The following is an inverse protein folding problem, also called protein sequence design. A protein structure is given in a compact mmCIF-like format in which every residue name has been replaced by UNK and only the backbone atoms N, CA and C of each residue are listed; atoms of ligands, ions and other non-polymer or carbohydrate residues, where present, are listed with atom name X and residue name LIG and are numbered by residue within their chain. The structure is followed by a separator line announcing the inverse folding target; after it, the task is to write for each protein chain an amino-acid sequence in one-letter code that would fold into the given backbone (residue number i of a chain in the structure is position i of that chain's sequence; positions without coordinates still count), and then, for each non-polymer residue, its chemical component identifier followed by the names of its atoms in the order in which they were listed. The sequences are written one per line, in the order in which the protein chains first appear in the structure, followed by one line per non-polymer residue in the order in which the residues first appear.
data_IF_660283806172
#
_entry.id   IF_660283806172
#
_cell.length_a   1.000
_cell.length_b   1.000
_cell.length_c   1.000
_cell.angle_alpha   90.00
_cell.angle_beta   90.00
_cell.angle_gamma   90.00
#
_symmetry.space_group_name_H-M   'P 1'
#
loop_
_entity.id
_entity.type
_entity.pdbx_description
1 polymer ?
#
# COMPACT_ATOMS: atom_id res chain seq x y z
N UNK A 1 -13.24 6.81 22.75
CA UNK A 1 -11.81 6.28 22.49
C UNK A 1 -11.27 5.71 21.17
N UNK A 2 -12.11 4.41 20.85
CA UNK A 2 -11.78 3.87 19.77
C UNK A 2 -11.91 4.95 18.29
N UNK A 3 -12.92 5.67 18.31
CA UNK A 3 -12.74 6.42 16.95
C UNK A 3 -11.65 7.70 17.28
N UNK A 4 -11.09 8.22 17.87
CA UNK A 4 -9.96 9.19 18.19
C UNK A 4 -8.51 8.66 17.70
N UNK A 5 -8.50 7.55 18.12
CA UNK A 5 -7.25 6.93 17.22
C UNK A 5 -7.61 6.45 15.32
N UNK A 6 -8.34 6.02 15.60
CA UNK A 6 -8.78 5.68 14.29
C UNK A 6 -8.90 7.21 12.92
N UNK A 7 -8.75 8.47 13.65
CA UNK A 7 -8.37 9.98 13.25
C UNK A 7 -7.41 10.43 13.45
N UNK A 8 -6.62 10.33 14.30
CA UNK A 8 -5.54 10.76 14.91
C UNK A 8 -3.87 9.73 14.20
N UNK A 9 -4.61 8.66 13.81
CA UNK A 9 -3.61 7.72 13.14
C UNK A 9 -3.52 7.36 11.91
N UNK A 10 -3.75 8.14 10.95
CA UNK A 10 -2.90 8.20 9.57
C UNK A 10 -2.22 6.98 8.88
N UNK A 11 -2.59 6.15 9.85
CA UNK A 11 -1.87 4.29 9.71
C UNK A 11 -3.10 3.27 10.16
N UNK A 12 -3.80 2.99 8.94
CA UNK A 12 -4.79 2.22 9.41
C UNK A 12 -4.02 0.75 9.06
N UNK A 13 -3.19 0.50 8.34
CA UNK A 13 -3.09 -0.83 7.80
C UNK A 13 -2.30 -1.05 8.95
N UNK A 14 -1.50 -0.32 9.86
CA UNK A 14 -0.27 -0.59 10.55
C UNK A 14 -1.14 -1.12 12.03
N UNK A 15 -2.35 -0.70 12.55
CA UNK A 15 -3.31 -0.81 13.36
C UNK A 15 -3.53 -1.79 13.08
N UNK A 16 -4.41 -2.71 12.02
CA UNK A 16 -4.90 -3.78 12.15
C UNK A 16 -3.70 -4.94 11.91
N UNK A 17 -2.53 -4.64 11.29
CA UNK A 17 -1.54 -5.69 11.35
C UNK A 17 -1.04 -6.01 13.05
N UNK A 18 -1.03 -4.82 13.48
CA UNK A 18 -0.94 -4.87 15.48
C UNK A 18 -1.27 -5.89 16.11
N UNK A 19 -3.15 -5.39 15.63
CA UNK A 19 -4.17 -6.03 17.02
C UNK A 19 -4.13 -7.53 16.03
N UNK A 20 -4.43 -7.66 14.80
CA UNK A 20 -3.76 -8.86 14.29
C UNK A 20 -2.86 -9.90 15.26
N UNK A 21 -1.69 -9.52 15.28
CA UNK A 21 -0.32 -10.37 15.85
C UNK A 21 -0.61 -10.34 17.33
N UNK A 22 -1.03 -9.18 17.52
CA UNK A 22 -1.15 -9.57 19.47
C UNK A 22 -2.47 -10.28 19.77
N UNK A 23 -3.56 -9.77 19.07
CA UNK A 23 -4.66 -11.52 19.15
C UNK A 23 -4.11 -13.06 19.07
N UNK A 24 -3.34 -13.19 18.37
CA UNK A 24 -2.54 -14.32 17.86
C UNK A 24 -1.60 -14.91 19.02
N UNK A 25 -1.32 -13.68 19.74
CA UNK A 25 -0.34 -14.03 21.38
C UNK A 25 1.34 -13.83 20.23
N UNK A 26 1.49 -13.01 19.78
CA UNK A 26 2.93 -13.06 18.89
C UNK A 26 3.82 -11.91 19.82
N UNK A 27 4.80 -12.29 20.00
CA UNK A 27 6.09 -12.08 21.11
C UNK A 27 6.17 -10.42 20.41
N UNK A 28 6.24 -9.77 21.41
CA UNK A 28 6.55 -8.02 21.10
C UNK A 28 7.42 -7.55 20.24
N UNK A 29 8.27 -8.40 20.05
CA UNK A 29 9.66 -8.00 19.35
C UNK A 29 9.22 -8.64 18.01
N UNK A 30 8.64 -9.56 17.38
CA UNK A 30 8.09 -9.77 16.17
C UNK A 30 6.98 -8.84 15.87
N UNK A 31 6.08 -8.38 16.89
CA UNK A 31 4.74 -7.37 16.32
C UNK A 31 6.04 -6.04 15.91
N UNK A 32 6.85 -5.65 16.56
CA UNK A 32 7.45 -4.54 16.40
C UNK A 32 8.41 -4.32 15.00
N UNK A 33 8.96 -5.90 14.79
CA UNK A 33 9.75 -5.68 13.71
C UNK A 33 8.61 -5.97 12.64
N UNK A 34 7.88 -6.96 12.43
CA UNK A 34 6.41 -7.18 11.50
C UNK A 34 6.35 -5.67 11.00
N UNK A 35 5.75 -5.01 11.96
CA UNK A 35 5.10 -3.41 11.50
C UNK A 35 6.28 -2.34 11.17
N UNK A 36 7.08 -2.68 11.45
CA UNK A 36 8.25 -1.94 11.61
C UNK A 36 8.24 -2.47 9.54
N UNK A 37 8.93 -3.52 9.37
CA UNK A 37 9.44 -4.24 8.28
C UNK A 37 7.98 -4.12 6.96
N UNK A 38 6.59 -3.88 7.23
CA UNK A 38 5.83 -3.93 6.62
C UNK A 38 5.25 -2.43 6.31
N UNK A 39 6.21 -1.93 7.05
CA UNK A 39 5.79 0.24 6.90
C UNK A 39 7.22 0.77 6.15
N UNK A 40 8.09 -0.34 5.58
CA UNK A 40 9.42 -0.07 5.24
C UNK A 40 9.03 0.13 3.59
N UNK A 41 7.66 -0.04 2.76
CA UNK A 41 6.92 0.45 2.19
C UNK A 41 6.70 1.64 1.36
N UNK A 42 6.71 2.98 2.87
CA UNK A 42 6.96 3.85 2.33
C UNK A 42 7.96 4.77 1.87
N UNK A 43 8.96 3.90 2.86
CA UNK A 43 10.12 4.55 2.35
C UNK A 43 10.94 4.05 0.70
N UNK A 44 10.31 3.03 0.09
CA UNK A 44 9.99 2.68 -1.11
C UNK A 44 9.44 3.16 -2.08
N UNK A 45 8.32 3.56 -1.79
CA UNK A 45 7.01 4.69 -2.56
C UNK A 45 7.81 6.10 -2.48
N UNK A 46 8.13 6.66 -1.08
CA UNK A 46 8.66 8.01 -0.77
C UNK A 46 10.14 8.03 -2.13
N UNK A 47 11.17 6.68 -2.15
CA UNK A 47 12.47 7.34 -2.72
C UNK A 47 11.72 6.82 -4.08
N UNK A 48 10.74 6.27 -4.82
CA UNK A 48 10.49 6.13 -6.52
C UNK A 48 9.36 7.72 -6.69
N UNK A 49 9.37 8.07 -6.05
CA UNK A 49 8.29 9.49 -6.08
C UNK A 49 9.48 10.94 -5.83
N UNK A 50 10.59 10.69 -5.13
CA UNK A 50 11.70 11.87 -5.57
C UNK A 50 12.21 12.04 -6.59
N UNK A 51 12.10 11.52 -7.41
CA UNK A 51 12.57 11.91 -9.14
C UNK A 51 11.81 12.82 -9.59
N UNK A 52 10.63 12.60 -9.15
CA UNK A 52 9.43 13.39 -9.76
C UNK A 52 9.38 14.93 -9.22
N UNK A 53 10.17 14.74 -7.48
CA UNK A 53 9.86 16.01 -7.23
C UNK A 53 11.37 16.59 -6.91
N UNK A 54 11.96 16.59 -8.18
CA UNK A 54 13.76 17.48 -8.02
C UNK A 54 13.61 18.40 -7.88
N UNK A 55 12.92 19.51 -8.44
CA UNK A 55 12.61 20.76 -8.54
C UNK A 55 11.74 21.20 -7.28
N UNK A 56 11.35 20.49 -5.89
CA UNK A 56 10.51 21.10 -4.84
C UNK A 56 11.29 21.26 -4.26
N UNK A 57 10.77 22.16 -3.16
CA UNK A 57 11.80 22.45 -1.78
C UNK A 57 11.59 21.39 -0.90
N UNK A 58 12.82 21.38 0.16
CA UNK A 58 12.39 20.24 1.09
C UNK A 58 11.66 20.28 1.94
N UNK A 59 10.73 21.25 2.31
CA UNK A 59 9.49 21.51 3.02
C UNK A 59 8.56 20.92 2.24
N UNK A 60 7.98 21.12 1.03
CA UNK A 60 7.18 19.95 -0.18
C UNK A 60 7.41 19.01 -0.06
N UNK A 61 8.40 18.21 -0.60
CA UNK A 61 9.52 17.30 -0.22
C UNK A 61 8.92 16.29 0.72
N UNK A 62 8.84 16.99 2.11
CA UNK A 62 8.58 16.42 3.55
C UNK A 62 6.77 16.46 3.78
N UNK A 63 6.03 17.20 3.22
CA UNK A 63 4.74 17.02 3.67
C UNK A 63 3.94 15.91 2.68
N UNK A 64 4.78 16.49 1.23
CA UNK A 64 4.05 15.12 0.13
C UNK A 64 4.52 13.76 0.90
N UNK A 65 5.57 13.49 1.07
CA UNK A 65 6.06 12.17 1.69
C UNK A 65 5.36 11.73 2.74
N UNK A 66 4.98 12.73 4.09
CA UNK A 66 4.71 12.43 5.13
C UNK A 66 2.76 12.37 5.07
N UNK A 67 2.39 12.88 4.12
CA UNK A 67 0.87 12.35 3.71
C UNK A 67 0.41 11.64 3.03
N UNK A 68 1.99 10.68 2.01
CA UNK A 68 1.81 10.14 1.38
C UNK A 68 1.14 8.13 1.10
N UNK A 69 -0.26 7.63 0.89
CA UNK A 69 -0.64 6.38 1.18
C UNK A 69 -0.62 5.64 0.07
N UNK A 70 -0.62 4.14 0.16
CA UNK A 70 -0.55 3.42 -0.97
C UNK A 70 -1.53 3.65 -2.13
N UNK A 71 -3.05 4.57 -1.64
CA UNK A 71 -3.82 4.83 -2.82
C UNK A 71 -3.44 6.32 -3.44
N UNK A 72 -3.06 7.43 -2.58
CA UNK A 72 -2.15 8.22 -3.32
C UNK A 72 -0.64 8.38 -3.73
N UNK A 73 0.05 7.24 -3.50
CA UNK A 73 1.03 6.59 -4.33
C UNK A 73 0.44 6.47 -5.76
N UNK A 74 -0.25 5.58 -5.53
CA UNK A 74 -0.73 5.16 -6.99
C UNK A 74 -1.44 5.82 -8.32
N UNK A 75 -2.30 6.93 -8.02
CA UNK A 75 -2.54 8.01 -8.75
C UNK A 75 -1.41 8.93 -8.79
N UNK A 76 -0.55 9.02 -8.02
CA UNK A 76 0.42 10.24 -8.00
C UNK A 76 1.78 9.48 -9.33
N UNK A 77 1.78 8.20 -9.17
CA UNK A 77 3.04 7.13 -9.91
C UNK A 77 2.40 7.15 -11.32
N UNK A 78 0.75 6.77 -11.32
CA UNK A 78 0.89 7.37 -12.49
C UNK A 78 0.27 8.25 -13.75
N UNK A 79 -0.19 9.31 -12.44
CA UNK A 79 -0.12 11.13 -13.81
C UNK A 79 1.50 11.14 -13.13
N UNK A 80 2.54 11.32 -12.78
CA UNK A 80 3.95 11.26 -12.79
C UNK A 80 4.34 10.94 -14.28
N UNK A 81 4.11 9.48 -14.77
CA UNK A 81 4.33 8.65 -15.53
C UNK A 81 4.19 9.37 -16.65
N UNK A 82 3.02 9.89 -16.51
CA UNK A 82 2.47 10.43 -17.93
C UNK A 82 3.00 12.24 -18.19
N UNK A 83 2.43 12.71 -17.17
CA UNK A 83 3.26 14.19 -17.19
C UNK A 83 4.71 14.64 -16.68
N UNK A 84 5.19 13.31 -16.42
CA UNK A 84 6.65 13.52 -16.43
C UNK A 84 7.07 14.86 -15.10
N UNK A 85 6.38 15.68 -14.67
CA UNK A 85 6.66 16.22 -13.27
C UNK A 85 5.39 16.30 -12.64
N UNK A 86 4.88 15.93 -11.20
CA UNK A 86 4.04 15.79 -10.00
C UNK A 86 4.17 17.70 -9.21
N UNK A 87 3.21 18.66 -9.92
CA UNK A 87 3.18 19.78 -9.10
C UNK A 87 2.97 19.96 -7.25
N UNK A 88 3.47 20.51 -7.03
CA UNK A 88 2.94 20.36 -5.29
C UNK A 88 1.64 20.99 -5.01
N UNK A 89 1.28 21.77 -5.79
CA UNK A 89 -0.69 22.07 -5.39
C UNK A 89 -1.42 20.78 -5.99
N UNK A 90 -1.23 20.44 -6.87
CA UNK A 90 -1.69 18.67 -7.72
C UNK A 90 -1.45 17.66 -6.39
N UNK A 91 -0.58 17.49 -5.79
CA UNK A 91 -0.28 16.51 -4.82
C UNK A 91 -0.98 16.69 -3.21
N UNK A 92 -0.65 17.76 -2.85
CA UNK A 92 -0.97 18.39 -1.89
C UNK A 92 -2.89 18.32 -2.19
N UNK A 93 -3.81 18.90 -3.23
CA UNK A 93 -5.03 18.79 -3.33
C UNK A 93 -4.90 17.23 -3.33
N UNK A 94 -4.90 16.41 -3.65
CA UNK A 94 -4.70 15.01 -3.52
C UNK A 94 -4.42 14.18 -2.29
N UNK A 95 -3.91 15.04 -1.83
CA UNK A 95 -3.46 13.87 0.19
C UNK A 95 -4.69 14.51 0.78
N UNK A 96 -5.12 16.42 0.44
CA UNK A 96 -6.53 16.60 1.44
C UNK A 96 -7.59 15.74 0.69
N UNK A 97 -7.62 15.66 -0.39
CA UNK A 97 -8.96 14.97 -0.75
C UNK A 97 -8.39 13.21 -0.10
N UNK A 98 -7.75 13.07 -0.32
CA UNK A 98 -7.68 11.37 0.56
C UNK A 98 -8.27 11.33 2.07
N UNK A 99 -7.05 12.71 2.74
CA UNK A 99 -7.92 12.76 4.21
C UNK A 99 -9.20 12.77 4.61
N UNK A 100 -9.91 13.52 3.79
CA UNK A 100 -11.24 14.27 3.65
C UNK A 100 -11.85 12.85 3.55
N UNK A 101 -11.80 11.99 2.35
CA UNK A 101 -12.62 10.89 2.09
C UNK A 101 -12.33 9.87 3.10
N UNK A 102 -11.05 10.08 3.84
CA UNK A 102 -10.63 8.94 5.06
C UNK A 102 -11.42 9.09 6.09
N UNK A 103 -12.18 10.77 6.44
CA UNK A 103 -12.15 10.95 7.94
C UNK A 103 -13.87 10.76 7.69
N UNK A 104 -14.36 11.03 6.43
CA UNK A 104 -15.73 10.63 6.32
C UNK A 104 -16.06 9.02 6.15
N UNK A 105 -15.32 8.43 5.33
CA UNK A 105 -15.59 6.82 5.30
C UNK A 105 -15.04 6.26 7.09
N UNK A 106 -14.24 6.79 7.95
CA UNK A 106 -14.56 6.49 9.30
C UNK A 106 -15.75 6.84 10.19
N UNK A 107 -16.45 7.86 9.59
CA UNK A 107 -16.95 8.64 10.78
C UNK A 107 -18.55 7.54 9.70
N UNK A 108 -18.87 7.09 8.74
CA UNK A 108 -19.55 6.52 7.74
C UNK A 108 -19.30 5.05 8.73
N UNK A 109 -18.59 4.64 8.87
CA UNK A 109 -17.94 3.21 8.78
C UNK A 109 -18.55 2.71 10.24
N UNK A 110 -18.04 3.70 11.23
CA UNK A 110 -18.47 3.65 12.92
C UNK A 110 -19.91 3.90 12.78
N UNK A 111 -20.71 4.32 12.11
CA UNK A 111 -22.03 4.68 11.74
C UNK A 111 -23.02 3.00 11.60
N UNK A 112 -22.06 2.12 10.61
CA UNK A 112 -22.58 1.13 10.09
C UNK A 112 -22.37 0.28 10.96
N UNK A 113 -20.83 0.18 11.88
CA UNK A 113 -20.34 -0.64 12.89
C UNK A 113 -21.35 -1.02 13.62
N UNK A 114 -22.27 0.17 14.28
CA UNK A 114 -23.13 0.09 15.46
C UNK A 114 -24.65 -0.35 14.99
N UNK A 115 -25.09 0.06 13.79
CA UNK A 115 -25.92 -0.98 13.43
C UNK A 115 -25.89 -2.57 12.72
N UNK A 116 -24.68 -2.99 12.48
CA UNK A 116 -24.59 -4.17 11.80
C UNK A 116 -24.91 -5.64 13.17
N UNK A 117 -25.29 -6.43 12.60
CA UNK A 117 -25.52 -7.63 13.17
C UNK A 117 -24.10 -8.23 13.55
N UNK A 118 -23.81 -9.11 14.71
CA UNK A 118 -22.52 -9.52 14.69
C UNK A 118 -22.22 -10.61 13.72
N UNK A 119 -22.46 -11.56 12.96
CA UNK A 119 -22.51 -12.21 11.95
C UNK A 119 -21.97 -11.23 10.68
N UNK A 120 -22.48 -10.13 10.43
CA UNK A 120 -21.71 -9.41 9.17
C UNK A 120 -20.84 -9.03 9.93
N UNK A 121 -20.05 -8.60 11.14
CA UNK A 121 -19.03 -7.99 11.45
C UNK A 121 -17.69 -9.18 11.22
N UNK A 122 -17.64 -11.04 11.08
CA UNK A 122 -16.97 -11.61 11.00
C UNK A 122 -16.52 -11.24 9.39
N UNK A 123 -17.28 -10.95 8.58
CA UNK A 123 -16.79 -10.39 6.73
C UNK A 123 -16.43 -9.22 6.95
N UNK A 124 -16.18 -8.22 7.62
CA UNK A 124 -15.14 -7.25 7.85
C UNK A 124 -13.50 -7.31 7.95
N UNK A 125 -13.31 -8.50 7.91
CA UNK A 125 -11.99 -9.16 7.73
C UNK A 125 -11.54 -9.20 6.70
N UNK A 126 -12.58 -9.70 5.36
CA UNK A 126 -11.96 -9.86 4.82
C UNK A 126 -11.92 -8.01 3.92
N UNK A 127 -12.25 -7.15 4.33
CA UNK A 127 -12.49 -6.13 3.69
C UNK A 127 -11.57 -4.90 3.55
N UNK A 128 -10.14 -5.43 4.08
CA UNK A 128 -8.75 -5.19 3.74
C UNK A 128 -8.05 -5.75 2.44
N UNK A 129 -8.30 -7.02 2.54
CA UNK A 129 -7.96 -8.00 1.30
C UNK A 129 -8.58 -7.28 0.34
N UNK A 130 -9.69 -7.03 0.19
CA UNK A 130 -10.41 -7.06 -1.16
C UNK A 130 -10.03 -5.27 -1.69
N UNK A 131 -9.86 -4.36 -0.81
CA UNK A 131 -9.09 -3.35 -0.79
C UNK A 131 -7.78 -3.10 -1.16
N UNK A 132 -7.06 -3.96 -1.22
CA UNK A 132 -5.43 -4.40 -2.07
C UNK A 132 -5.21 -4.62 -3.14
N UNK A 133 -6.73 -5.61 -3.31
CA UNK A 133 -7.40 -6.14 -4.83
C UNK A 133 -7.64 -5.38 -6.03
N UNK A 134 -8.22 -4.64 -5.38
CA UNK A 134 -9.05 -2.90 -5.76
C UNK A 134 -7.79 -2.07 -6.37
N UNK A 135 -7.12 -2.06 -5.44
CA UNK A 135 -5.89 -1.02 -6.12
C UNK A 135 -5.03 -1.69 -6.79
N UNK A 136 -4.43 -2.91 -6.54
CA UNK A 136 -3.17 -3.94 -7.72
C UNK A 136 -4.58 -3.75 -9.16
N UNK A 137 -5.37 -4.15 -8.80
CA UNK A 137 -6.15 -4.03 -10.13
C UNK A 137 -6.04 -2.63 -10.99
N UNK A 138 -6.29 -1.05 -10.40
CA UNK A 138 -6.75 0.58 -10.54
C UNK A 138 -4.81 -0.03 -11.15
N UNK A 139 -3.47 0.07 -10.82
CA UNK A 139 -2.82 -0.03 -11.27
C UNK A 139 -2.73 -1.08 -12.11
N UNK A 140 -2.78 -2.23 -12.41
CA UNK A 140 -2.69 -3.23 -13.49
C UNK A 140 -3.61 -2.38 -14.59
N UNK A 141 -4.83 -1.99 -14.94
CA UNK A 141 -5.73 -1.87 -15.74
C UNK A 141 -4.92 0.16 -16.68
N UNK A 142 -4.26 1.13 -15.40
CA UNK A 142 -3.65 2.04 -16.06
C UNK A 142 -2.48 2.01 -16.60
N UNK A 143 -1.59 0.80 -16.74
CA UNK A 143 -0.38 0.12 -16.91
C UNK A 143 -0.13 -0.27 -18.63
N UNK A 144 0.58 0.22 -18.78
CA UNK A 144 1.06 -0.49 -20.07
C UNK A 144 1.78 -1.56 -20.03
N UNK A 145 2.23 -2.28 -19.03
CA UNK A 145 3.37 -3.20 -19.48
C UNK A 145 2.55 -4.45 -18.39
N UNK A 146 1.04 -4.61 -18.83
CA UNK A 146 0.53 -5.60 -17.84
C UNK A 146 1.24 -7.07 -17.68
N UNK A 147 2.15 -7.36 -18.94
CA UNK A 147 2.40 -8.84 -18.60
C UNK A 147 3.17 -9.37 -17.47
N UNK A 148 4.23 -8.23 -17.49
CA UNK A 148 5.67 -7.92 -16.76
C UNK A 148 4.64 -7.68 -15.16
N UNK A 149 3.44 -7.06 -14.36
CA UNK A 149 3.06 -7.37 -13.59
C UNK A 149 2.10 -8.38 -13.25
N UNK A 150 1.84 -8.97 -14.38
CA UNK A 150 0.63 -9.64 -13.84
C UNK A 150 2.09 -11.10 -13.41
N UNK A 151 2.78 -11.38 -13.96
CA UNK A 151 4.15 -12.38 -13.53
C UNK A 151 4.47 -11.84 -12.69
N UNK A 152 4.70 -10.46 -12.01
CA UNK A 152 5.71 -10.28 -10.80
C UNK A 152 4.18 -10.80 -9.74
N UNK A 153 3.25 -10.65 -10.01
CA UNK A 153 1.91 -11.19 -9.28
C UNK A 153 1.76 -12.50 -8.85
N UNK A 154 2.23 -12.96 -9.88
CA UNK A 154 1.91 -14.75 -9.75
C UNK A 154 3.18 -15.13 -8.99
N UNK A 155 4.59 -14.30 -9.17
CA UNK A 155 5.63 -15.15 -8.34
C UNK A 155 5.50 -14.75 -6.97
N UNK A 156 4.96 -13.38 -6.87
CA UNK A 156 5.00 -13.05 -4.97
C UNK A 156 4.03 -13.94 -4.41
N UNK A 157 2.51 -14.49 -5.30
CA UNK A 157 1.64 -15.57 -4.74
C UNK A 157 2.28 -16.80 -4.77
N UNK A 158 3.00 -17.31 -5.99
CA UNK A 158 3.70 -18.66 -5.47
C UNK A 158 4.82 -19.06 -4.61
N UNK A 159 5.55 -18.03 -4.56
CA UNK A 159 5.96 -17.65 -3.18
C UNK A 159 5.62 -17.88 -1.93
N UNK A 160 4.92 -16.66 -1.89
CA UNK A 160 4.03 -16.51 -0.64
C UNK A 160 3.52 -17.98 -0.18
N UNK A 161 2.67 -18.61 -1.11
CA UNK A 161 1.84 -20.00 -0.85
C UNK A 161 3.10 -21.30 -0.59
N UNK A 162 4.18 -21.02 -1.03
CA UNK A 162 5.10 -21.99 -0.43
C UNK A 162 5.67 -21.84 0.68
N UNK A 163 6.36 -20.38 1.34
CA UNK A 163 6.52 -20.25 2.05
C UNK A 163 5.53 -20.09 3.49
N UNK A 164 4.13 -19.92 2.94
CA UNK A 164 3.08 -20.07 4.41
C UNK A 164 3.04 -21.11 5.33
N UNK A 165 3.48 -21.12 6.37
CA UNK A 165 3.21 -22.15 7.24
C UNK A 165 5.03 -22.70 7.86
N UNK A 166 6.37 -21.99 6.99
CA UNK A 166 7.47 -22.27 7.37
C UNK A 166 7.85 -21.45 8.74
N UNK A 167 7.44 -19.74 7.98
CA UNK A 167 7.93 -18.59 7.68
C UNK A 167 6.86 -17.85 8.62
N UNK A 168 7.15 -17.17 9.77
CA UNK A 168 6.46 -15.68 9.87
C UNK A 168 5.56 -15.27 8.30
N UNK A 169 4.45 -14.40 8.67
CA UNK A 169 4.03 -13.91 7.19
C UNK A 169 4.70 -12.35 7.16
N UNK A 170 5.02 -12.11 8.11
CA UNK A 170 5.59 -10.58 7.37
C UNK A 170 6.99 -11.13 6.91
N UNK A 171 7.70 -11.71 7.15
CA UNK A 171 8.73 -12.15 6.47
C UNK A 171 8.73 -13.02 4.95
N UNK A 172 7.72 -13.62 4.84
CA UNK A 172 7.27 -14.41 3.98
C UNK A 172 7.02 -13.50 2.62
N UNK A 173 6.08 -12.63 3.47
CA UNK A 173 5.54 -10.98 2.52
C UNK A 173 6.62 -10.51 1.97
N UNK A 174 7.85 -10.38 2.80
CA UNK A 174 8.86 -9.39 2.23
C UNK A 174 9.69 -9.93 1.01
N UNK A 175 10.23 -11.54 1.14
CA UNK A 175 10.80 -12.41 0.39
C UNK A 175 10.04 -12.60 -0.97
N UNK A 176 8.76 -12.31 -0.63
CA UNK A 176 7.84 -12.52 -2.15
C UNK A 176 7.68 -11.52 -2.97
N UNK A 177 7.88 -9.84 -1.88
CA UNK A 177 7.78 -8.80 -2.63
C UNK A 177 8.96 -8.25 -3.47
N UNK A 178 10.35 -9.13 -2.73
CA UNK A 178 11.83 -8.83 -2.99
C UNK A 178 12.29 -9.71 -3.81
N UNK A 179 11.90 -10.99 -4.12
CA UNK A 179 11.72 -11.62 -5.31
C UNK A 179 11.05 -11.35 -6.45
N UNK A 180 10.02 -10.65 -5.97
CA UNK A 180 9.09 -10.50 -7.69
C UNK A 180 9.58 -9.33 -7.98
N UNK A 181 9.84 -8.08 -7.49
CA UNK A 181 10.42 -7.23 -7.97
C UNK A 181 11.76 -7.40 -8.55
N UNK A 182 12.54 -7.70 -8.55
CA UNK A 182 13.51 -8.21 -8.73
C UNK A 182 14.08 -8.78 -9.90
N UNK A 183 13.27 -9.61 -9.80
CA UNK A 183 12.49 -10.51 -11.67
C UNK A 183 12.13 -9.44 -12.22
N UNK A 184 10.82 -8.92 -11.84
CA UNK A 184 10.32 -8.07 -12.70
C UNK A 184 11.11 -7.13 -13.36
N UNK A 185 12.30 -6.49 -12.88
CA UNK A 185 13.38 -5.64 -13.51
C UNK A 185 14.01 -5.92 -14.47
N UNK A 186 14.72 -7.30 -14.08
CA UNK A 186 15.61 -8.45 -15.01
C UNK A 186 14.91 -8.39 -16.64
N UNK A 187 13.26 -8.93 -16.42
CA UNK A 187 12.44 -9.54 -17.73
C UNK A 187 12.66 -8.34 -19.01
N UNK A 188 12.60 -6.75 -18.63
CA UNK A 188 12.23 -6.37 -19.33
C UNK A 188 13.61 -6.08 -20.20
N UNK A 189 14.72 -6.35 -19.80
CA UNK A 189 16.12 -6.87 -20.50
C UNK A 189 16.01 -7.96 -21.60
N UNK A 190 14.75 -8.92 -21.27
CA UNK A 190 15.00 -9.98 -22.36
C UNK A 190 14.17 -9.85 -23.19
N UNK A 191 12.90 -9.23 -22.94
CA UNK A 191 11.49 -9.28 -23.89
C UNK A 191 12.06 -7.98 -24.96
N UNK A 192 12.38 -8.56 -26.22
CA UNK A 192 12.03 -7.56 -27.25
C UNK A 192 11.36 -6.24 -27.59
N UNK A 193 11.54 -5.03 -26.93
CA UNK A 193 10.56 -3.83 -27.48
C UNK A 193 9.88 -3.82 -28.31
N UNK A 194 8.76 -4.70 -28.02
CA UNK A 194 7.48 -5.07 -29.31
C UNK A 194 7.34 -2.98 -29.70
N UNK A 195 7.70 -3.13 -31.30
CA UNK A 195 7.85 -1.28 -31.42
C UNK A 195 6.12 -0.78 -32.13
N UNK A 196 6.04 0.64 -31.51
CA UNK A 196 5.25 1.19 -31.40
C UNK A 196 4.06 1.15 -30.73
#
# INVERSE_FOLDING_TARGET
MRAFLATALYAGSAQFLFCSLWSAGAELTSVVLSVFLVNLRYLLMSSTMSVFFREQTVLQKIISGLLLTDETFGVAAQYGKRQGNIPFAWMSGLNLAAWLNWSLACVVGAWFASVLPAALMEGLSFSLVSMFIGLVLMLWFASHQKILETLSVTIAVLVTCFAAGHVDLSITVIIAASVSATLATLLPGMIPKRGK
#
